data_IF_032352957873
#
_entry.id   IF_032352957873
#
_cell.length_a   1.000
_cell.length_b   1.000
_cell.length_c   1.000
_cell.angle_alpha   90.00
_cell.angle_beta   90.00
_cell.angle_gamma   90.00
#
_symmetry.space_group_name_H-M   'P 1'
#
loop_
_entity.id
_entity.type
_entity.pdbx_description
1 polymer ?
#
# COMPACT_ATOMS: atom_id res chain seq x y z
N UNK A 1 6.52 -7.90 12.20
CA UNK A 1 5.63 -6.78 12.76
C UNK A 1 4.18 -7.46 13.55
N UNK A 2 3.42 -6.38 14.82
CA UNK A 2 3.03 -6.98 15.81
C UNK A 2 1.60 -6.05 14.68
N UNK A 3 1.32 -4.46 14.26
CA UNK A 3 0.50 -4.10 14.23
C UNK A 3 -0.32 -4.97 13.08
N UNK A 4 -2.01 -5.57 12.96
CA UNK A 4 -2.60 -5.67 12.59
C UNK A 4 -3.49 -5.17 11.17
N UNK A 5 -3.46 -6.27 10.21
CA UNK A 5 -3.82 -5.53 8.79
C UNK A 5 -5.48 -4.50 9.72
N UNK A 6 -5.96 -4.80 9.75
CA UNK A 6 -7.05 -4.18 10.39
C UNK A 6 -6.74 -2.72 11.25
N UNK A 7 -6.11 -2.76 12.23
CA UNK A 7 -5.23 -1.61 12.68
C UNK A 7 -5.13 -0.65 11.45
N UNK A 8 -4.21 -1.06 10.86
CA UNK A 8 -3.80 -0.24 9.67
C UNK A 8 -4.69 0.23 8.49
N UNK A 9 -5.83 -0.35 8.28
CA UNK A 9 -7.12 -0.60 7.86
C UNK A 9 -7.91 0.86 8.13
N UNK A 10 -7.99 1.31 9.60
CA UNK A 10 -8.48 1.49 10.24
C UNK A 10 -7.98 3.16 10.35
N UNK A 11 -7.10 3.12 10.51
CA UNK A 11 -6.02 4.45 10.49
C UNK A 11 -6.24 5.12 9.17
N UNK A 12 -6.01 4.34 8.21
CA UNK A 12 -5.57 4.74 7.16
C UNK A 12 -7.18 5.12 6.14
N UNK A 13 -8.16 4.53 6.66
CA UNK A 13 -9.16 5.30 6.17
C UNK A 13 -9.93 6.42 7.11
N UNK A 14 -9.48 6.37 8.38
CA UNK A 14 -9.82 8.08 8.47
C UNK A 14 -8.93 8.83 8.55
N UNK A 15 -7.86 8.71 7.91
CA UNK A 15 -6.90 9.46 7.09
C UNK A 15 -6.51 9.40 5.81
N UNK A 16 -7.49 9.70 5.29
CA UNK A 16 -7.50 9.36 3.55
C UNK A 16 -7.10 10.56 2.79
N UNK A 17 -6.69 11.68 3.50
CA UNK A 17 -6.18 13.11 3.05
C UNK A 17 -4.91 13.06 2.72
N UNK A 18 -4.52 12.25 4.12
CA UNK A 18 -2.94 12.21 4.10
C UNK A 18 -2.05 11.42 3.12
N UNK A 19 -2.75 9.96 2.77
CA UNK A 19 -2.44 8.85 2.10
C UNK A 19 -2.54 9.61 0.35
N UNK A 20 -3.64 9.98 0.11
CA UNK A 20 -4.02 10.68 -1.26
C UNK A 20 -4.28 9.27 -1.99
N UNK A 21 -5.04 8.17 -1.15
CA UNK A 21 -5.08 6.43 -2.29
C UNK A 21 -5.95 6.61 -2.61
N UNK A 22 -6.61 5.89 -3.87
CA UNK A 22 -7.70 5.57 -4.45
C UNK A 22 -8.14 4.24 -4.20
N UNK A 23 -8.25 3.96 -2.75
CA UNK A 23 -8.32 2.57 -2.17
C UNK A 23 -10.56 2.53 -1.63
N UNK A 24 -10.47 1.70 -2.18
CA UNK A 24 -11.70 0.99 -1.47
C UNK A 24 -11.81 0.57 -0.45
N UNK A 25 -11.85 1.19 0.39
CA UNK A 25 -12.05 0.96 2.40
C UNK A 25 -12.45 -0.24 2.65
N UNK A 26 -13.56 -0.79 1.96
CA UNK A 26 -14.23 -1.94 2.35
C UNK A 26 -13.54 -3.16 1.17
N UNK A 27 -12.55 -3.13 1.03
CA UNK A 27 -11.95 -4.32 -0.15
C UNK A 27 -10.33 -3.75 0.23
N UNK A 28 -9.94 -2.98 1.54
CA UNK A 28 -8.77 -2.51 1.84
C UNK A 28 -7.99 -3.77 2.30
N UNK A 29 -8.43 -5.07 2.78
CA UNK A 29 -7.65 -5.95 3.17
C UNK A 29 -7.58 -7.12 2.19
N UNK A 30 -8.03 -6.78 1.23
CA UNK A 30 -8.16 -7.84 0.05
C UNK A 30 -7.59 -7.46 -0.99
N UNK A 31 -7.73 -6.40 -1.46
CA UNK A 31 -7.00 -5.54 -2.95
C UNK A 31 -5.46 -4.64 -2.58
N UNK A 32 -4.34 -5.02 -2.99
CA UNK A 32 -3.26 -4.36 -3.21
C UNK A 32 -3.63 -2.61 -3.42
N UNK A 33 -2.98 -2.21 -2.41
CA UNK A 33 -3.06 -0.06 -2.24
C UNK A 33 -2.33 0.38 -3.29
N UNK A 34 -1.11 -0.73 -4.01
CA UNK A 34 -0.95 0.46 -5.45
C UNK A 34 -1.29 -0.23 -6.72
N UNK A 35 -1.19 -1.40 -6.38
CA UNK A 35 -1.56 -2.13 -8.02
C UNK A 35 -3.05 -2.48 -7.99
N UNK A 36 -3.99 -2.24 -7.15
CA UNK A 36 -5.22 -2.71 -7.11
C UNK A 36 -5.91 -3.97 -7.27
N UNK A 37 -4.56 -5.50 -7.01
CA UNK A 37 -4.87 -6.61 -7.52
C UNK A 37 -5.38 -7.54 -6.57
N UNK A 38 -6.68 -7.82 -6.65
CA UNK A 38 -6.92 -8.94 -5.16
C UNK A 38 -5.91 -9.77 -5.55
N UNK A 39 -5.18 -10.42 -3.86
CA UNK A 39 -4.18 -10.57 -3.93
C UNK A 39 -4.25 -10.38 -2.28
N UNK A 40 -3.16 -11.61 -1.67
CA UNK A 40 -2.62 -11.47 0.00
C UNK A 40 -1.81 -10.53 -0.07
N UNK A 41 -1.96 -9.53 1.62
CA UNK A 41 -1.42 -8.69 1.05
C UNK A 41 -0.52 -8.73 2.40
N UNK A 42 0.77 -8.12 1.95
CA UNK A 42 2.01 -7.99 2.94
C UNK A 42 1.77 -6.75 3.67
N UNK A 43 2.24 -6.35 5.26
CA UNK A 43 2.23 -5.37 5.86
C UNK A 43 3.66 -4.99 5.80
N UNK A 44 3.53 -3.84 4.91
CA UNK A 44 4.80 -3.15 4.43
C UNK A 44 5.15 -1.80 4.89
N UNK A 45 6.55 -1.46 5.38
CA UNK A 45 6.78 -0.45 6.22
C UNK A 45 6.81 0.48 5.27
N UNK A 46 6.40 1.66 5.33
CA UNK A 46 6.62 2.78 4.52
C UNK A 46 7.91 3.83 4.70
N UNK A 47 8.71 3.88 6.01
CA UNK A 47 10.17 3.92 6.31
C UNK A 47 10.51 2.10 6.92
N UNK A 48 11.68 1.91 6.50
CA UNK A 48 12.08 0.36 6.59
C UNK A 48 12.47 0.76 7.86
N UNK A 49 12.41 -0.70 8.62
CA UNK A 49 12.28 -1.22 10.26
C UNK A 49 14.20 -0.46 10.12
N UNK A 50 14.69 -0.94 9.42
CA UNK A 50 16.49 -0.82 9.09
C UNK A 50 17.14 0.47 9.16
N UNK A 51 16.20 1.50 8.68
CA UNK A 51 15.92 3.09 8.55
C UNK A 51 15.21 3.38 9.33
N UNK A 52 14.70 3.04 10.77
CA UNK A 52 14.09 3.66 11.82
C UNK A 52 12.55 4.13 11.75
N UNK A 53 11.89 2.71 10.89
CA UNK A 53 10.72 2.83 10.72
C UNK A 53 9.90 1.96 11.97
N UNK A 54 8.95 2.14 12.47
CA UNK A 54 8.27 1.98 13.55
C UNK A 54 7.06 0.87 12.84
N UNK A 55 7.11 -0.26 13.85
CA UNK A 55 6.01 -0.42 14.06
C UNK A 55 4.59 0.11 14.41
N UNK A 56 3.82 0.62 13.64
CA UNK A 56 2.70 1.62 13.88
C UNK A 56 2.32 1.48 12.90
N UNK A 57 0.48 1.57 12.76
CA UNK A 57 -0.46 1.80 11.83
C UNK A 57 -0.51 2.80 10.85
N UNK A 58 0.41 4.12 11.19
CA UNK A 58 0.77 5.23 10.29
C UNK A 58 2.09 4.91 9.64
N UNK A 59 2.78 4.06 9.80
CA UNK A 59 3.97 3.73 9.21
C UNK A 59 3.98 2.46 8.05
N UNK A 60 2.65 1.39 8.28
CA UNK A 60 2.13 0.24 7.29
C UNK A 60 1.60 0.89 6.09
N UNK A 61 1.44 -0.18 5.21
CA UNK A 61 0.79 0.01 4.30
C UNK A 61 0.45 -1.35 3.83
N UNK A 62 -0.80 -1.75 3.34
CA UNK A 62 -0.86 -3.02 2.11
C UNK A 62 -0.87 -3.19 1.51
N UNK A 63 0.04 -3.87 0.81
CA UNK A 63 0.86 -4.14 -0.49
C UNK A 63 0.83 -5.74 -0.91
N UNK A 64 0.40 -6.39 -2.09
CA UNK A 64 0.73 -7.29 -2.61
C UNK A 64 2.57 -7.53 -2.93
N UNK A 65 2.65 -8.71 -2.61
CA UNK A 65 4.47 -9.62 -2.47
C UNK A 65 4.83 -9.04 -3.41
N UNK A 66 4.60 -8.87 -4.60
CA UNK A 66 5.02 -8.29 -5.67
C UNK A 66 5.50 -6.68 -5.29
N UNK A 67 4.30 -6.14 -5.35
CA UNK A 67 4.65 -4.36 -5.20
C UNK A 67 5.37 -4.50 -3.89
N UNK A 68 5.23 -5.33 -2.90
CA UNK A 68 6.07 -5.30 -1.44
C UNK A 68 7.73 -5.45 -2.32
N UNK A 69 8.00 -6.36 -3.09
CA UNK A 69 9.66 -6.01 -3.40
C UNK A 69 9.84 -5.46 -4.26
N UNK A 70 8.84 -4.71 -5.02
CA UNK A 70 9.56 -3.44 -6.12
C UNK A 70 9.49 -2.37 -5.15
N UNK A 71 8.85 -2.36 -3.91
CA UNK A 71 9.29 -0.87 -3.14
C UNK A 71 10.43 -0.35 -2.66
N UNK A 72 10.39 1.26 -2.78
CA UNK A 72 11.80 1.82 -2.72
C UNK A 72 12.32 1.67 -1.12
N UNK A 73 13.41 1.44 -0.80
CA UNK A 73 13.67 1.09 0.00
C UNK A 73 14.70 2.24 0.81
N UNK A 74 14.36 3.10 0.91
CA UNK A 74 14.62 4.41 1.84
C UNK A 74 13.77 4.96 2.50
N UNK A 75 14.52 5.88 3.91
CA UNK A 75 14.10 6.79 4.89
C UNK A 75 13.24 7.85 4.35
N UNK A 76 12.70 8.12 3.36
CA UNK A 76 11.70 9.20 3.10
C UNK A 76 9.82 8.97 2.52
N UNK A 77 9.38 9.13 3.71
CA UNK A 77 7.79 8.87 3.54
C UNK A 77 7.38 9.72 2.29
N UNK A 78 7.93 10.48 1.58
CA UNK A 78 7.38 11.30 0.35
C UNK A 78 7.78 10.51 -1.11
N UNK A 79 8.70 9.52 -0.80
CA UNK A 79 9.03 9.04 -2.23
C UNK A 79 8.50 7.36 -1.64
N UNK A 80 8.15 6.91 -1.03
CA UNK A 80 7.39 5.73 -1.28
C UNK A 80 5.93 6.19 -1.09
N UNK A 81 5.24 7.52 -0.75
CA UNK A 81 3.52 7.38 -1.13
C UNK A 81 4.02 7.88 -2.56
N UNK A 82 5.20 8.76 -3.17
CA UNK A 82 4.61 9.02 -4.61
C UNK A 82 4.89 7.92 -5.53
N UNK A 83 5.33 6.82 -4.98
CA UNK A 83 5.48 5.35 -5.61
C UNK A 83 4.54 4.80 -5.80
N UNK A 84 3.87 4.95 -4.67
CA UNK A 84 2.35 3.89 -4.39
C UNK A 84 1.55 4.57 -5.50
N UNK A 85 1.30 5.99 -5.36
CA UNK A 85 0.44 6.75 -5.87
C UNK A 85 0.18 6.42 -7.72
N UNK A 86 2.04 6.46 -7.98
CA UNK A 86 1.92 6.64 -9.87
C UNK A 86 1.37 5.56 -9.85
N UNK A 87 1.39 4.11 -9.56
CA UNK A 87 0.34 3.11 -10.45
C UNK A 87 -0.63 3.22 -9.59
N UNK A 88 -1.50 3.36 -9.06
CA UNK A 88 -2.82 3.61 -8.86
C UNK A 88 -3.83 4.80 -8.84
N UNK A 89 -3.28 5.16 -10.11
CA UNK A 89 -4.20 7.27 -10.04
C UNK A 89 -4.93 6.71 -10.59
N UNK A 90 -5.45 5.82 -11.34
CA UNK A 90 -7.01 5.40 -11.96
C UNK A 90 -7.33 3.98 -11.86
N UNK A 91 -8.47 4.26 -11.57
CA UNK A 91 -8.84 2.96 -11.49
C UNK A 91 -9.30 2.10 -12.95
N UNK A 92 -9.11 2.60 -14.01
CA UNK A 92 -8.67 1.84 -14.85
C UNK A 92 -7.89 1.41 -15.30
N UNK A 93 -6.93 2.04 -15.21
CA UNK A 93 -5.05 1.61 -15.06
C UNK A 93 -4.89 0.57 -14.49
N UNK A 94 -5.65 0.75 -12.90
CA UNK A 94 -5.64 -0.63 -11.54
C UNK A 94 -5.99 -1.68 -12.77
N UNK A 95 -7.15 -1.41 -13.09
CA UNK A 95 -7.94 -2.70 -14.04
C UNK A 95 -7.60 -3.23 -14.50
N UNK A 96 -7.07 -2.42 -15.88
CA UNK A 96 -5.95 -3.25 -17.28
C UNK A 96 -4.51 -3.53 -16.46
N UNK A 97 -4.19 -3.21 -15.85
CA UNK A 97 -3.05 -3.32 -14.77
C UNK A 97 -3.14 -5.41 -14.75
N UNK A 98 -4.23 -5.17 -13.85
CA UNK A 98 -4.52 -6.42 -13.24
C UNK A 98 -4.58 -7.49 -14.05
N UNK A 99 -5.12 -7.00 -15.43
CA UNK A 99 -6.23 -8.19 -16.63
C UNK A 99 -4.55 -8.44 -17.38
N UNK A 100 -3.25 -7.33 -17.53
CA UNK A 100 -2.74 -7.56 -18.18
C UNK A 100 -1.65 -8.32 -17.73
N UNK A 101 -1.64 -8.75 -15.96
CA UNK A 101 -0.60 -9.74 -15.66
C UNK A 101 -1.42 -10.96 -15.38
N UNK A 102 -2.41 -11.07 -16.13
CA UNK A 102 -2.93 -12.66 -16.09
C UNK A 102 -2.66 -13.09 -17.40
N UNK A 103 -2.47 -12.08 -18.41
CA UNK A 103 -1.91 -12.95 -19.33
C UNK A 103 -0.53 -13.04 -19.77
#
# INVERSE_FOLDING_TARGET
IKTTKEAIISYWAKHQDECGLSVDWAEAGERCWRCGCERSLDRCHIIPDSLGGKDEPENLVLLCKRCHADGPNVADQEIMWDWIRAYGVSFYDTFWGCEGMRE
#
